data_IF_396628193291
#
_entry.id   IF_396628193291
#
_cell.length_a   1.000
_cell.length_b   1.000
_cell.length_c   1.000
_cell.angle_alpha   90.00
_cell.angle_beta   90.00
_cell.angle_gamma   90.00
#
_symmetry.space_group_name_H-M   'P 1'
#
loop_
_entity.id
_entity.type
_entity.pdbx_description
1 polymer ?
#
# COMPACT_ATOMS: atom_id res chain seq x y z
N UNK A 1 6.44 -12.51 -59.86
CA UNK A 1 5.15 -12.13 -59.32
C UNK A 1 5.43 -12.50 -57.60
N UNK A 2 6.38 -13.49 -57.34
CA UNK A 2 5.74 -13.71 -55.49
C UNK A 2 6.78 -12.92 -55.08
N UNK A 3 7.45 -11.45 -55.20
CA UNK A 3 8.11 -10.78 -54.40
C UNK A 3 6.75 -9.24 -54.16
N UNK A 4 6.06 -9.59 -55.04
CA UNK A 4 4.96 -8.51 -54.66
C UNK A 4 3.81 -8.79 -53.70
N UNK A 5 3.91 -10.11 -53.24
CA UNK A 5 2.78 -10.60 -52.61
C UNK A 5 3.46 -10.69 -50.84
N UNK A 6 4.89 -10.47 -50.98
CA UNK A 6 5.25 -10.84 -49.35
C UNK A 6 5.86 -9.57 -49.11
N UNK A 7 5.71 -8.55 -49.75
CA UNK A 7 6.34 -6.71 -49.14
C UNK A 7 4.31 -6.25 -48.52
N UNK A 8 3.41 -6.83 -49.25
CA UNK A 8 1.74 -7.09 -48.96
C UNK A 8 1.06 -7.36 -47.78
N UNK A 9 2.08 -8.77 -47.16
CA UNK A 9 1.74 -9.58 -46.36
C UNK A 9 2.42 -9.05 -45.24
N UNK A 10 3.37 -8.28 -45.37
CA UNK A 10 4.25 -8.03 -44.16
C UNK A 10 3.67 -6.60 -43.63
N UNK A 11 3.47 -5.60 -44.68
CA UNK A 11 2.50 -4.43 -44.70
C UNK A 11 1.38 -5.05 -43.91
N UNK A 12 0.11 -5.71 -43.96
CA UNK A 12 -1.14 -6.16 -43.63
C UNK A 12 -0.43 -6.81 -42.37
N UNK A 13 0.37 -7.57 -41.95
CA UNK A 13 0.67 -8.07 -40.54
C UNK A 13 1.42 -7.13 -39.42
N UNK A 14 2.16 -6.22 -40.17
CA UNK A 14 2.11 -4.44 -39.26
C UNK A 14 1.34 -4.13 -39.22
N UNK A 15 0.10 -3.45 -39.44
CA UNK A 15 -1.04 -2.80 -39.75
C UNK A 15 -1.94 -3.83 -38.89
N UNK A 16 -2.39 -5.04 -38.66
CA UNK A 16 -2.92 -5.47 -37.63
C UNK A 16 -2.21 -5.82 -36.28
N UNK A 17 -0.82 -5.62 -36.15
CA UNK A 17 -0.39 -5.56 -35.12
C UNK A 17 -0.46 -4.04 -34.47
N UNK A 18 -0.19 -3.23 -35.39
CA UNK A 18 -0.45 -2.00 -35.13
C UNK A 18 -2.28 -1.31 -34.37
N UNK A 19 -3.14 -2.32 -35.45
CA UNK A 19 -4.50 -1.88 -34.76
C UNK A 19 -4.87 -2.88 -33.85
N UNK A 20 -4.04 -3.75 -33.29
CA UNK A 20 -3.63 -4.46 -31.82
C UNK A 20 -3.40 -3.93 -31.02
N UNK A 21 -2.31 -3.15 -31.13
CA UNK A 21 -1.79 -1.98 -30.19
C UNK A 21 -3.28 -1.13 -29.61
N UNK A 22 -4.50 -1.07 -29.77
CA UNK A 22 -5.08 -0.39 -28.68
C UNK A 22 -4.23 -0.20 -27.55
N UNK A 23 -4.44 1.83 -27.37
CA UNK A 23 -3.54 2.96 -27.10
C UNK A 23 -3.51 1.82 -25.49
N UNK A 24 -2.32 0.93 -25.07
CA UNK A 24 -2.16 1.23 -23.54
C UNK A 24 -2.07 2.04 -23.10
N UNK A 25 -3.41 2.40 -22.58
CA UNK A 25 -3.77 3.36 -21.56
C UNK A 25 -2.58 3.17 -20.61
N UNK A 26 -1.90 3.31 -20.38
CA UNK A 26 -1.05 3.09 -18.55
C UNK A 26 -2.29 4.01 -17.89
N UNK A 27 -2.56 2.49 -16.95
CA UNK A 27 -3.70 3.44 -16.09
C UNK A 27 -3.35 4.84 -15.65
N UNK A 28 -3.83 5.85 -15.83
CA UNK A 28 -4.09 6.88 -15.54
C UNK A 28 -4.05 7.22 -13.99
N UNK A 29 -3.01 6.96 -13.16
CA UNK A 29 -2.67 7.00 -11.34
C UNK A 29 -3.16 8.36 -11.07
N UNK A 30 -3.05 9.40 -11.58
CA UNK A 30 -3.83 10.68 -11.82
C UNK A 30 -5.17 10.45 -11.62
N UNK A 31 -5.92 10.01 -12.78
CA UNK A 31 -7.24 10.02 -12.87
C UNK A 31 -7.76 9.19 -11.58
N UNK A 32 -7.27 8.05 -11.72
CA UNK A 32 -7.77 6.90 -10.68
C UNK A 32 -7.57 7.56 -9.26
N UNK A 33 -6.90 8.29 -8.85
CA UNK A 33 -6.65 9.35 -7.63
C UNK A 33 -7.72 10.25 -7.27
N UNK A 34 -7.55 11.32 -8.47
CA UNK A 34 -8.83 12.13 -8.77
C UNK A 34 -9.95 11.46 -8.67
N UNK A 35 -10.38 10.58 -9.08
CA UNK A 35 -11.93 9.77 -8.95
C UNK A 35 -11.96 9.03 -7.29
N UNK A 36 -11.16 8.30 -6.88
CA UNK A 36 -11.21 7.71 -5.65
C UNK A 36 -9.80 7.97 -4.61
N UNK A 37 -9.97 9.33 -4.14
CA UNK A 37 -8.47 9.67 -3.10
C UNK A 37 -8.01 8.77 -2.53
N UNK A 38 -8.46 8.02 -2.22
CA UNK A 38 -7.85 6.49 -1.11
C UNK A 38 -6.75 6.09 -2.17
N UNK A 39 -6.96 5.74 -3.20
CA UNK A 39 -5.94 5.30 -4.15
C UNK A 39 -4.21 5.84 -3.82
N UNK A 40 -4.52 7.28 -3.14
CA UNK A 40 -3.15 7.95 -3.34
C UNK A 40 -2.58 7.28 -1.89
N UNK A 41 -3.09 6.44 -0.85
CA UNK A 41 -2.77 5.70 -0.63
C UNK A 41 -1.41 4.88 -0.36
N UNK A 42 -1.60 4.27 -2.05
CA UNK A 42 0.00 3.22 -2.42
C UNK A 42 -0.68 2.24 -1.31
N UNK A 43 0.52 2.07 -0.39
CA UNK A 43 1.22 0.91 0.32
C UNK A 43 0.07 0.75 1.37
N UNK A 44 -1.09 1.67 1.80
CA UNK A 44 -2.05 2.06 2.52
C UNK A 44 -3.28 2.30 2.22
N UNK A 45 -3.17 1.61 0.66
CA UNK A 45 -4.59 1.71 0.04
C UNK A 45 -5.29 -0.01 0.85
N UNK A 46 -6.42 0.33 1.69
CA UNK A 46 -7.20 -0.36 2.01
C UNK A 46 -7.92 -1.62 0.55
N UNK A 47 -7.50 -2.78 1.35
CA UNK A 47 -7.61 -3.91 -0.17
C UNK A 47 -9.19 -3.74 0.07
N UNK A 48 -9.65 -3.34 -0.82
CA UNK A 48 -11.23 -3.56 -1.48
C UNK A 48 -11.37 -4.91 -2.98
N UNK A 49 -12.94 -5.23 -2.69
CA UNK A 49 -12.68 -6.53 -3.40
C UNK A 49 -14.01 -6.09 -4.46
N UNK A 50 -13.90 -5.83 -5.88
CA UNK A 50 -14.39 -5.62 -6.88
C UNK A 50 -15.65 -6.42 -7.60
N UNK A 51 -15.31 -8.24 -7.05
CA UNK A 51 -15.89 -9.33 -7.40
C UNK A 51 -15.54 -9.07 -8.85
N UNK A 52 -14.62 -9.30 -9.92
CA UNK A 52 -14.41 -9.19 -11.06
C UNK A 52 -15.03 -10.81 -11.75
N UNK A 53 -15.59 -10.57 -12.82
CA UNK A 53 -16.13 -11.90 -13.67
C UNK A 53 -15.33 -12.48 -13.82
N UNK A 54 -15.27 -14.15 -13.52
CA UNK A 54 -14.44 -14.78 -13.09
C UNK A 54 -14.37 -15.80 -15.16
N UNK A 55 -13.53 -15.90 -15.44
CA UNK A 55 -13.16 -16.77 -16.47
C UNK A 55 -13.41 -18.31 -15.94
N UNK A 56 -14.23 -19.14 -16.45
CA UNK A 56 -14.49 -20.29 -16.36
C UNK A 56 -13.19 -21.72 -16.80
N UNK A 57 -12.67 -22.38 -15.83
CA UNK A 57 -12.01 -23.36 -16.59
C UNK A 57 -12.15 -24.23 -17.77
N UNK A 58 -11.37 -24.18 -18.54
CA UNK A 58 -11.41 -24.73 -20.23
C UNK A 58 -12.24 -26.10 -19.79
N UNK A 59 -12.77 -26.59 -20.77
CA UNK A 59 -13.26 -28.13 -21.01
C UNK A 59 -12.69 -28.99 -20.74
N UNK A 60 -12.90 -29.89 -19.32
CA UNK A 60 -11.42 -31.26 -19.31
C UNK A 60 -11.35 -30.85 -18.12
N UNK A 61 -10.97 -29.32 -17.64
CA UNK A 61 -9.99 -29.04 -16.60
C UNK A 61 -10.62 -28.76 -15.24
N UNK A 62 -10.15 -29.12 -14.15
CA UNK A 62 -10.65 -29.01 -12.57
C UNK A 62 -9.69 -28.54 -11.85
N UNK A 63 -10.09 -27.48 -11.07
CA UNK A 63 -8.62 -27.07 -9.86
C UNK A 63 -8.09 -28.09 -9.33
N UNK A 64 -7.27 -28.14 -8.97
CA UNK A 64 -6.58 -29.65 -7.99
C UNK A 64 -6.13 -28.52 -6.75
N UNK A 65 -5.24 -27.88 -7.15
CA UNK A 65 -4.52 -26.98 -6.29
C UNK A 65 -4.62 -25.74 -6.46
N UNK A 66 -4.41 -24.70 -5.17
CA UNK A 66 -4.13 -23.47 -5.16
C UNK A 66 -2.36 -22.97 -4.93
N UNK A 67 -1.55 -22.38 -5.02
CA UNK A 67 -0.76 -21.38 -4.59
C UNK A 67 -1.36 -19.99 -3.86
N UNK A 68 -1.39 -19.63 -2.95
CA UNK A 68 -1.65 -18.19 -2.92
C UNK A 68 -0.45 -17.05 -1.82
N UNK A 69 -0.27 -16.43 -2.23
CA UNK A 69 0.53 -15.32 -1.52
C UNK A 69 0.09 -14.23 -1.39
N UNK A 70 0.18 -14.11 -0.27
CA UNK A 70 -0.45 -12.34 0.32
C UNK A 70 0.33 -11.78 1.20
N UNK A 71 -0.04 -10.17 1.12
CA UNK A 71 0.59 -9.24 2.01
C UNK A 71 -0.86 -9.27 3.33
N UNK A 72 0.44 -8.83 4.44
CA UNK A 72 -0.76 -8.44 5.78
C UNK A 72 -2.41 -7.98 5.01
N UNK A 73 -2.48 -7.98 5.94
CA UNK A 73 -4.08 -6.84 5.81
C UNK A 73 -3.54 -5.25 6.24
N UNK A 74 -4.82 -4.60 6.49
CA UNK A 74 -4.73 -3.31 6.81
C UNK A 74 -4.15 -3.07 8.64
N UNK A 75 -3.44 -2.23 8.78
CA UNK A 75 -3.00 -2.03 10.06
C UNK A 75 -2.23 -0.71 10.12
N UNK A 76 -2.24 -0.26 11.59
CA UNK A 76 -1.61 1.45 12.05
C UNK A 76 -0.47 1.45 11.54
N UNK A 77 -0.21 2.47 11.35
CA UNK A 77 1.13 2.97 11.28
C UNK A 77 2.22 2.34 12.04
N UNK A 78 3.53 2.39 11.03
CA UNK A 78 4.41 1.28 11.58
C UNK A 78 5.33 1.70 12.21
N UNK A 79 5.90 2.96 12.80
CA UNK A 79 6.58 3.13 13.84
C UNK A 79 5.38 4.57 15.01
N UNK A 80 5.64 4.53 16.13
CA UNK A 80 4.75 5.16 17.01
C UNK A 80 5.41 6.66 16.61
N UNK A 81 6.62 6.99 16.22
CA UNK A 81 7.29 8.23 15.68
C UNK A 81 6.39 8.95 14.89
N UNK A 82 5.54 8.00 13.38
CA UNK A 82 4.66 8.71 12.62
C UNK A 82 3.78 9.33 13.38
N UNK A 83 3.26 9.30 14.59
CA UNK A 83 2.45 9.66 15.00
C UNK A 83 2.73 10.80 15.58
N UNK A 84 4.11 10.89 16.78
CA UNK A 84 4.27 11.81 17.33
C UNK A 84 5.41 12.74 17.40
N UNK A 85 5.52 12.79 16.22
CA UNK A 85 6.07 13.92 15.42
C UNK A 85 5.37 14.65 15.11
N UNK A 86 4.27 14.74 14.42
CA UNK A 86 3.31 15.26 13.99
C UNK A 86 2.61 15.73 15.52
N UNK A 87 3.04 15.29 16.91
CA UNK A 87 1.98 16.23 17.87
C UNK A 87 3.18 16.75 18.45
N UNK A 88 4.21 16.29 18.40
CA UNK A 88 5.55 17.94 18.82
C UNK A 88 5.40 18.23 17.99
N UNK A 89 5.41 18.47 16.68
CA UNK A 89 5.24 19.66 15.99
C UNK A 89 4.25 20.91 16.24
N UNK A 90 2.71 20.05 16.19
CA UNK A 90 1.72 20.97 16.38
C UNK A 90 1.65 21.68 17.93
N UNK A 91 1.77 20.82 18.82
CA UNK A 91 2.23 20.91 20.29
C UNK A 91 3.06 22.14 20.35
N UNK A 92 4.40 22.24 19.94
CA UNK A 92 5.27 23.49 19.59
C UNK A 92 4.62 24.55 19.06
N UNK A 93 4.10 24.41 17.82
CA UNK A 93 3.30 25.29 17.45
C UNK A 93 2.27 26.68 17.75
N UNK A 94 1.28 25.61 18.64
CA UNK A 94 0.51 25.77 19.46
C UNK A 94 0.85 26.84 20.64
N UNK A 95 1.85 26.18 21.71
CA UNK A 95 2.47 27.12 22.29
C UNK A 95 3.20 28.49 21.81
N UNK A 96 3.26 28.60 20.76
CA UNK A 96 4.38 29.90 20.26
C UNK A 96 2.92 30.60 19.73
N UNK A 97 1.50 30.01 19.59
CA UNK A 97 1.00 30.73 19.24
C UNK A 97 0.65 30.58 17.33
N UNK A 98 1.28 29.94 17.20
CA UNK A 98 1.57 30.08 15.39
C UNK A 98 0.48 29.15 14.57
N UNK A 99 -0.35 28.62 15.14
CA UNK A 99 -1.67 27.56 15.05
C UNK A 99 -2.64 28.48 14.12
N UNK A 100 -3.12 28.55 13.31
CA UNK A 100 -4.67 29.39 13.12
C UNK A 100 -6.02 28.29 13.43
N UNK A 101 -6.87 29.01 13.60
CA UNK A 101 -7.92 28.03 13.83
C UNK A 101 -7.85 26.58 13.60
N UNK A 102 -7.75 26.56 12.13
CA UNK A 102 -7.81 25.34 11.14
C UNK A 102 -6.71 24.70 11.91
N UNK A 103 -5.68 25.04 12.31
CA UNK A 103 -4.23 24.46 12.43
C UNK A 103 -4.44 23.83 14.41
N UNK A 104 -5.58 24.70 15.18
CA UNK A 104 -5.38 24.32 16.29
C UNK A 104 -6.80 22.95 15.56
N UNK A 105 -7.61 22.75 15.42
CA UNK A 105 -8.54 22.04 14.89
C UNK A 105 -8.24 20.95 14.25
N UNK A 106 -6.83 20.55 13.69
CA UNK A 106 -6.25 19.53 13.38
C UNK A 106 -5.15 19.08 14.36
N UNK A 107 -4.54 19.80 15.16
CA UNK A 107 -3.74 19.34 16.77
C UNK A 107 -5.05 18.75 17.63
N UNK A 108 -5.83 18.82 17.75
CA UNK A 108 -6.85 18.04 18.48
C UNK A 108 -6.92 16.77 17.60
N UNK A 109 -7.18 16.70 16.24
CA UNK A 109 -6.84 15.28 15.57
C UNK A 109 -5.78 14.28 15.74
N UNK A 110 -4.78 15.13 15.82
CA UNK A 110 -3.60 14.51 15.36
C UNK A 110 -3.61 14.22 17.17
N UNK A 111 -3.59 14.71 18.25
CA UNK A 111 -3.95 14.37 19.50
C UNK A 111 -4.88 12.89 19.61
N UNK A 112 -6.01 13.15 18.91
CA UNK A 112 -6.68 11.68 18.72
C UNK A 112 -6.00 10.85 18.11
N UNK A 113 -5.49 10.58 16.90
CA UNK A 113 -4.88 9.86 16.27
C UNK A 113 -3.64 8.99 16.78
N UNK A 114 -2.93 9.89 17.79
CA UNK A 114 -2.13 9.46 18.58
C UNK A 114 -2.30 9.06 19.90
N UNK A 115 -3.43 9.17 20.17
CA UNK A 115 -3.84 8.48 21.13
C UNK A 115 -4.61 6.56 20.63
N UNK A 116 -5.51 7.15 19.97
CA UNK A 116 -5.71 5.95 19.04
C UNK A 116 -4.66 4.95 18.50
N UNK A 117 -3.50 5.65 18.25
CA UNK A 117 -2.55 4.52 17.74
C UNK A 117 -1.44 4.34 19.04
N UNK A 118 -1.32 4.46 20.23
CA UNK A 118 -0.57 4.18 21.05
C UNK A 118 -0.50 3.13 21.22
N UNK A 119 0.20 2.32 21.28
CA UNK A 119 0.73 0.87 21.45
C UNK A 119 0.61 -0.35 20.70
N UNK A 120 0.04 0.43 19.35
CA UNK A 120 -0.42 -0.52 18.27
C UNK A 120 0.53 -0.18 16.69
N UNK A 121 1.43 0.30 17.19
CA UNK A 121 2.29 0.73 15.90
C UNK A 121 2.41 -0.45 15.07
N UNK A 122 2.14 -0.60 14.00
CA UNK A 122 2.91 -1.88 12.85
C UNK A 122 1.56 -2.63 13.56
N UNK A 123 0.52 -2.74 14.19
CA UNK A 123 -0.53 -3.84 14.19
C UNK A 123 -1.71 -4.10 13.58
N UNK A 124 -2.23 -5.15 13.12
CA UNK A 124 -3.05 -5.97 12.30
C UNK A 124 -4.21 -5.03 13.00
N UNK A 125 -5.23 -4.20 12.37
CA UNK A 125 -6.48 -3.05 12.49
C UNK A 125 -7.52 -4.86 12.29
N UNK A 126 -8.61 -4.46 12.98
CA UNK A 126 -9.68 -5.39 12.65
C UNK A 126 -10.36 -5.32 11.39
N UNK A 127 -10.10 -4.28 10.41
CA UNK A 127 -9.95 -4.36 9.19
C UNK A 127 -9.29 -4.91 8.20
N UNK A 128 -8.11 -5.19 8.97
CA UNK A 128 -7.15 -6.36 8.51
C UNK A 128 -7.34 -7.81 8.38
N UNK A 129 -7.77 -8.07 9.82
CA UNK A 129 -8.24 -9.35 9.66
C UNK A 129 -9.62 -9.60 8.95
N UNK A 130 -10.71 -8.85 8.84
CA UNK A 130 -11.66 -9.03 7.95
C UNK A 130 -11.42 -9.01 6.49
N UNK A 131 -10.54 -8.34 6.23
CA UNK A 131 -10.37 -8.43 4.92
C UNK A 131 -9.43 -9.79 5.15
N UNK A 132 -8.78 -10.78 5.44
CA UNK A 132 -7.98 -12.26 5.11
C UNK A 132 -9.01 -13.30 5.17
N UNK A 133 -10.10 -12.58 6.45
CA UNK A 133 -11.75 -13.73 6.30
C UNK A 133 -12.32 -13.49 4.96
N UNK A 134 -12.34 -12.77 4.23
CA UNK A 134 -13.01 -11.95 2.69
C UNK A 134 -12.40 -13.09 1.95
N UNK A 135 -11.41 -12.79 1.88
CA UNK A 135 -10.17 -13.13 0.86
C UNK A 135 -10.17 -15.04 0.82
N UNK A 136 -10.33 -15.48 2.10
CA UNK A 136 -10.56 -16.98 2.50
C UNK A 136 -12.11 -17.46 2.28
N UNK A 137 -12.64 -16.63 2.35
CA UNK A 137 -14.28 -16.69 1.88
C UNK A 137 -14.19 -17.05 0.62
N UNK A 138 -13.90 -16.03 -0.47
CA UNK A 138 -13.98 -16.17 -1.62
C UNK A 138 -13.48 -16.45 -2.11
N UNK A 139 -12.13 -17.40 -1.84
CA UNK A 139 -10.97 -18.61 -2.50
C UNK A 139 -12.16 -19.69 -2.15
N UNK A 140 -12.39 -19.72 -1.04
CA UNK A 140 -13.40 -21.35 -0.80
C UNK A 140 -14.58 -21.15 -1.68
N UNK A 141 -15.41 -20.22 -1.86
CA UNK A 141 -16.48 -20.03 -2.96
C UNK A 141 -16.38 -20.36 -4.32
N UNK A 142 -15.26 -19.75 -4.25
CA UNK A 142 -14.38 -19.74 -6.29
C UNK A 142 -14.31 -21.32 -6.46
N UNK A 143 -13.48 -22.34 -5.53
CA UNK A 143 -12.51 -23.50 -5.78
C UNK A 143 -13.22 -24.06 -4.89
N UNK A 144 -14.35 -24.58 -4.63
CA UNK A 144 -14.71 -25.36 -3.57
C UNK A 144 -14.47 -26.67 -3.37
N UNK A 145 -13.99 -27.19 -5.30
CA UNK A 145 -13.27 -28.78 -5.33
C UNK A 145 -11.70 -28.77 -4.84
N UNK A 146 -10.96 -27.54 -4.48
CA UNK A 146 -9.58 -27.88 -3.88
C UNK A 146 -10.31 -27.84 -1.91
N UNK A 147 -11.18 -28.02 -1.57
CA UNK A 147 -11.21 -27.57 -0.21
C UNK A 147 -12.45 -28.61 0.13
N UNK A 148 -12.04 -29.50 -0.82
CA UNK A 148 -13.57 -30.71 -0.16
C UNK A 148 -12.44 -31.79 0.75
N UNK A 149 -13.47 -32.06 2.10
CA UNK A 149 -13.08 -32.99 2.75
C UNK A 149 -12.15 -32.94 3.56
N UNK A 150 -10.78 -33.51 3.70
CA UNK A 150 -9.69 -33.32 4.48
C UNK A 150 -8.79 -32.38 3.95
N UNK A 151 -9.24 -31.63 3.02
CA UNK A 151 -7.97 -31.32 2.23
C UNK A 151 -7.24 -30.96 3.04
N UNK A 152 -5.84 -30.96 2.70
CA UNK A 152 -4.56 -30.36 3.45
C UNK A 152 -4.45 -28.61 2.73
N UNK A 153 -3.98 -28.05 3.89
CA UNK A 153 -3.67 -26.38 3.93
C UNK A 153 -2.73 -26.32 4.57
N UNK A 154 -1.15 -25.94 3.62
CA UNK A 154 -0.57 -25.56 4.29
C UNK A 154 0.15 -23.66 4.65
N UNK A 155 -0.05 -23.41 5.65
CA UNK A 155 -0.25 -22.02 5.66
C UNK A 155 0.98 -21.36 6.64
N UNK A 156 2.12 -20.60 5.84
CA UNK A 156 3.06 -20.26 6.00
C UNK A 156 3.21 -18.75 6.05
N UNK A 157 3.73 -17.75 7.34
CA UNK A 157 4.29 -16.65 7.53
C UNK A 157 5.03 -16.21 8.16
N UNK A 158 5.93 -14.76 7.85
CA UNK A 158 7.08 -14.49 8.68
C UNK A 158 6.76 -14.46 9.95
N UNK A 159 7.45 -14.34 11.03
CA UNK A 159 7.23 -13.87 12.49
C UNK A 159 7.06 -12.69 12.71
N UNK A 160 6.67 -11.79 12.18
CA UNK A 160 5.92 -10.51 11.76
C UNK A 160 4.56 -10.39 12.61
N UNK A 161 4.29 -10.16 13.73
CA UNK A 161 3.21 -10.52 14.56
C UNK A 161 1.59 -9.95 13.54
N UNK A 162 1.61 -9.14 12.90
CA UNK A 162 0.90 -8.88 11.95
C UNK A 162 0.36 -9.91 10.86
N UNK A 163 1.29 -10.08 9.85
CA UNK A 163 1.41 -11.97 9.15
C UNK A 163 0.93 -12.88 9.65
N UNK A 164 1.33 -13.10 10.70
CA UNK A 164 1.18 -14.34 11.69
C UNK A 164 -1.09 -14.29 12.00
N UNK A 165 -1.01 -12.84 12.46
CA UNK A 165 -2.65 -12.58 12.54
C UNK A 165 -3.34 -12.78 11.16
N UNK A 166 -2.68 -11.99 10.19
CA UNK A 166 -3.30 -12.23 8.99
C UNK A 166 -3.63 -13.89 8.57
N UNK A 167 -2.83 -14.24 8.51
CA UNK A 167 -2.46 -16.00 8.22
C UNK A 167 -3.48 -16.87 8.88
N UNK A 168 -3.56 -16.28 10.46
CA UNK A 168 -4.89 -17.01 11.37
C UNK A 168 -6.33 -16.57 10.99
N UNK A 169 -6.66 -15.49 10.80
CA UNK A 169 -7.75 -15.27 10.23
C UNK A 169 -8.24 -15.66 8.94
N UNK A 170 -7.03 -15.72 7.83
CA UNK A 170 -7.52 -16.70 6.45
C UNK A 170 -7.75 -18.15 6.91
N UNK A 171 -6.97 -18.99 7.61
CA UNK A 171 -6.68 -20.07 8.63
C UNK A 171 -8.14 -20.25 9.03
N UNK A 172 -8.85 -19.56 10.21
CA UNK A 172 -10.39 -19.85 10.74
C UNK A 172 -11.16 -19.97 10.00
N UNK A 173 -10.81 -18.91 8.61
CA UNK A 173 -12.39 -18.78 7.77
C UNK A 173 -12.83 -19.85 7.13
N UNK A 174 -11.57 -20.44 6.37
CA UNK A 174 -11.26 -21.58 5.58
C UNK A 174 -11.97 -22.86 6.70
N UNK A 175 -11.38 -22.98 8.03
CA UNK A 175 -12.00 -23.96 8.87
C UNK A 175 -13.44 -24.05 9.33
N UNK A 176 -13.85 -22.42 9.66
CA UNK A 176 -15.33 -22.50 9.72
C UNK A 176 -16.08 -22.85 8.73
N UNK A 177 -15.84 -23.19 7.20
CA UNK A 177 -16.30 -23.15 5.99
C UNK A 177 -16.16 -25.06 5.68
N UNK A 178 -14.87 -25.31 6.34
CA UNK A 178 -14.94 -26.75 6.40
C UNK A 178 -13.85 -27.02 7.08
N UNK A 179 -14.85 -27.16 8.58
CA UNK A 179 -14.34 -28.29 9.73
C UNK A 179 -13.36 -29.59 9.44
N UNK A 180 -12.99 -29.93 8.47
CA UNK A 180 -12.92 -31.28 7.82
C UNK A 180 -11.24 -31.11 7.46
N UNK A 181 -11.01 -29.89 7.32
CA UNK A 181 -9.78 -29.30 6.78
C UNK A 181 -8.74 -29.46 7.71
N UNK A 182 -7.21 -30.68 7.06
CA UNK A 182 -5.89 -30.32 8.06
C UNK A 182 -5.76 -29.40 7.34
N UNK A 183 -5.55 -28.01 8.30
CA UNK A 183 -4.56 -27.07 8.61
C UNK A 183 -3.48 -27.03 9.45
N UNK A 184 -2.22 -26.63 8.57
CA UNK A 184 -1.30 -26.32 9.20
C UNK A 184 -0.82 -24.78 9.03
N UNK A 185 0.00 -24.38 10.11
CA UNK A 185 -0.06 -22.99 10.30
C UNK A 185 1.51 -22.96 11.12
N UNK A 186 2.64 -22.49 10.06
CA UNK A 186 3.87 -22.55 10.23
C UNK A 186 4.68 -20.51 10.64
N UNK A 187 4.93 -20.37 11.22
CA UNK A 187 5.54 -19.01 11.31
C UNK A 187 7.54 -18.88 11.72
N UNK A 188 8.38 -18.98 12.21
CA UNK A 188 9.53 -19.69 12.49
C UNK A 188 10.62 -18.98 11.49
N UNK A 189 11.92 -18.41 11.85
CA UNK A 189 13.13 -17.94 11.11
C UNK A 189 13.71 -18.88 10.85
N UNK A 190 13.40 -20.25 10.98
CA UNK A 190 14.55 -21.21 10.11
C UNK A 190 13.87 -21.71 8.93
N UNK A 191 12.52 -22.13 8.86
CA UNK A 191 11.76 -22.44 7.51
C UNK A 191 11.08 -21.48 6.72
N UNK A 192 10.71 -20.22 7.37
CA UNK A 192 9.82 -19.28 7.05
C UNK A 192 10.64 -18.14 6.26
N UNK A 193 11.93 -18.07 6.46
CA UNK A 193 12.41 -17.13 6.91
C UNK A 193 12.61 -15.91 4.98
N UNK A 194 13.02 -16.90 4.22
CA UNK A 194 11.99 -16.76 2.91
C UNK A 194 11.20 -15.77 2.38
N UNK A 195 10.18 -16.02 3.20
CA UNK A 195 9.43 -15.10 2.93
C UNK A 195 9.64 -13.29 3.71
N UNK A 196 10.26 -13.37 3.95
CA UNK A 196 10.93 -12.10 4.58
C UNK A 196 11.85 -11.17 3.19
N UNK A 197 11.55 -10.92 2.44
CA UNK A 197 12.35 -10.65 0.74
C UNK A 197 13.04 -9.47 1.47
N UNK A 198 12.83 -8.20 2.54
CA UNK A 198 13.53 -7.33 3.25
C UNK A 198 15.04 -7.97 3.56
N UNK A 199 15.40 -8.85 3.90
CA UNK A 199 16.24 -9.36 4.39
C UNK A 199 17.26 -10.28 4.11
N UNK A 200 18.62 -9.64 3.84
CA UNK A 200 19.26 -9.91 3.19
C UNK A 200 20.08 -11.52 3.26
N UNK A 201 19.82 -11.31 4.87
CA UNK A 201 19.93 -13.05 5.05
C UNK A 201 19.00 -14.00 4.84
N UNK A 202 17.53 -13.46 4.73
CA UNK A 202 16.93 -14.39 4.10
C UNK A 202 16.70 -14.34 2.52
N UNK A 203 17.53 -13.29 1.57
CA UNK A 203 17.82 -13.16 0.44
C UNK A 203 19.16 -12.85 -0.18
N UNK A 204 19.88 -13.95 -0.38
CA UNK A 204 21.51 -13.57 -0.27
C UNK A 204 21.91 -13.15 -1.55
N UNK A 205 20.57 -12.97 -2.59
CA UNK A 205 20.68 -12.61 -4.07
C UNK A 205 20.55 -10.83 -4.09
N UNK A 206 19.87 -10.33 -2.82
CA UNK A 206 20.04 -8.91 -2.97
C UNK A 206 21.38 -8.30 -3.22
N UNK A 207 22.12 -8.14 -4.39
CA UNK A 207 23.28 -7.55 -4.31
C UNK A 207 23.31 -6.45 -3.48
N UNK A 208 24.55 -5.95 -2.15
CA UNK A 208 24.90 -5.41 -1.41
C UNK A 208 25.35 -3.92 -2.39
N UNK A 209 25.31 -3.67 -3.66
CA UNK A 209 25.35 -2.83 -4.50
C UNK A 209 24.09 -2.11 -4.27
N UNK A 210 22.95 -3.13 -4.46
CA UNK A 210 21.83 -2.24 -4.56
C UNK A 210 21.19 -1.57 -3.47
N UNK A 211 21.77 -2.05 -2.31
CA UNK A 211 21.30 -1.73 -1.09
C UNK A 211 22.18 -0.25 -1.04
N UNK A 212 23.68 -0.12 -0.93
CA UNK A 212 24.31 0.97 -1.47
C UNK A 212 23.95 1.81 -2.26
N UNK A 213 23.47 1.53 -3.37
CA UNK A 213 23.12 2.79 -4.16
C UNK A 213 21.59 3.26 -3.63
N UNK A 214 21.09 2.98 -3.02
CA UNK A 214 19.64 3.42 -1.82
C UNK A 214 20.44 4.36 -0.95
N UNK A 215 21.51 4.36 -0.31
CA UNK A 215 21.93 5.07 0.20
C UNK A 215 23.58 6.07 0.07
N UNK A 216 23.50 6.18 -1.53
CA UNK A 216 24.34 7.50 -2.24
C UNK A 216 23.88 8.65 -1.88
N UNK A 217 24.72 9.92 -1.96
CA UNK A 217 24.57 10.89 -2.27
C UNK A 217 23.76 11.31 -3.32
N UNK A 218 24.39 10.91 -4.35
CA UNK A 218 23.13 10.54 -5.53
C UNK A 218 21.84 10.75 -5.73
N UNK A 219 21.88 9.20 -4.84
CA UNK A 219 20.10 8.97 -5.01
C UNK A 219 19.50 9.94 -4.06
N UNK A 220 20.16 10.27 -3.25
CA UNK A 220 19.25 11.14 -1.85
C UNK A 220 19.16 12.40 -2.43
N UNK A 221 20.14 13.30 -3.16
CA UNK A 221 19.95 14.57 -4.18
C UNK A 221 18.50 14.08 -5.20
N UNK A 222 19.05 13.16 -5.74
CA UNK A 222 17.74 12.88 -6.59
C UNK A 222 16.34 12.75 -6.56
N UNK A 223 15.97 12.03 -5.00
CA UNK A 223 14.95 12.49 -4.65
C UNK A 223 14.53 13.47 -4.02
N UNK A 224 15.10 13.86 -3.55
CA UNK A 224 15.26 15.61 -3.01
C UNK A 224 14.73 16.50 -4.02
N UNK A 225 15.55 16.27 -4.95
CA UNK A 225 15.02 17.32 -6.56
C UNK A 225 14.12 16.75 -6.57
N UNK A 226 13.17 15.70 -6.63
CA UNK A 226 12.34 14.84 -6.99
C UNK A 226 10.89 16.04 -6.33
N UNK A 227 11.19 15.45 -5.20
CA UNK A 227 10.10 15.59 -4.14
C UNK A 227 9.79 17.77 -4.31
N UNK A 228 11.10 17.98 -4.59
CA UNK A 228 11.03 19.53 -4.49
C UNK A 228 10.00 20.20 -5.87
N UNK A 229 10.39 19.54 -6.78
CA UNK A 229 9.80 19.75 -8.37
C UNK A 229 7.94 19.17 -8.10
N UNK A 230 7.48 18.75 -6.98
CA UNK A 230 6.44 18.15 -7.00
C UNK A 230 5.59 18.24 -5.82
N UNK A 231 6.16 18.45 -4.41
CA UNK A 231 5.31 18.57 -3.74
C UNK A 231 5.73 20.35 -3.15
N UNK A 232 4.21 20.92 -3.59
CA UNK A 232 4.17 22.19 -2.98
C UNK A 232 3.10 22.63 -2.05
N UNK A 233 3.90 22.72 -0.68
CA UNK A 233 2.72 22.88 0.43
C UNK A 233 2.47 24.01 1.07
N UNK A 234 2.62 25.06 0.45
CA UNK A 234 2.50 26.53 0.58
C UNK A 234 0.74 26.52 0.32
N UNK A 235 0.14 25.67 0.23
CA UNK A 235 -1.47 26.20 0.61
C UNK A 235 -2.03 25.07 1.68
N UNK A 236 -1.04 24.53 1.95
CA UNK A 236 -1.91 23.60 3.24
C UNK A 236 -0.62 24.55 4.52
N UNK A 237 0.30 24.77 4.31
CA UNK A 237 0.67 25.88 5.34
C UNK A 237 0.14 26.83 5.64
N UNK A 238 -0.71 27.55 4.62
CA UNK A 238 -1.30 28.76 4.88
C UNK A 238 -2.52 28.80 5.55
N UNK A 239 -3.29 27.63 5.69
CA UNK A 239 -4.65 26.72 6.32
C UNK A 239 -3.82 26.73 7.80
N UNK A 240 -2.67 26.15 7.77
CA UNK A 240 -2.30 25.42 9.23
C UNK A 240 -1.98 26.86 10.43
N UNK A 241 -0.81 27.67 9.14
CA UNK A 241 -0.90 28.63 10.39
C UNK A 241 -1.08 29.91 10.24
N UNK A 242 -1.33 30.31 11.54
CA UNK A 242 -1.52 32.06 11.61
C UNK A 242 -0.80 33.07 10.87
N UNK A 243 0.28 32.97 10.27
CA UNK A 243 1.22 33.61 9.79
C UNK A 243 1.32 33.40 8.06
N UNK A 244 0.33 32.78 7.87
CA UNK A 244 0.22 32.10 6.18
C UNK A 244 1.34 31.18 5.83
N UNK A 245 2.18 30.64 6.83
CA UNK A 245 3.31 30.53 6.38
C UNK A 245 4.15 29.09 7.45
N UNK A 246 4.88 28.38 7.69
CA UNK A 246 4.81 27.52 8.69
C UNK A 246 5.92 28.51 9.28
N UNK A 247 6.33 28.18 10.71
CA UNK A 247 7.51 28.38 11.23
C UNK A 247 8.83 27.69 10.91
N UNK A 248 9.85 28.64 11.28
CA UNK A 248 11.15 28.61 10.31
C UNK A 248 12.00 27.23 10.65
N UNK A 249 11.81 26.90 11.62
CA UNK A 249 12.38 25.40 12.06
C UNK A 249 11.43 23.90 12.01
N UNK A 250 10.37 24.69 10.74
CA UNK A 250 9.51 23.05 10.12
C UNK A 250 9.49 23.21 8.87
N UNK A 251 10.01 22.28 8.65
CA UNK A 251 9.94 21.68 6.87
C UNK A 251 8.37 21.41 6.08
N UNK A 252 8.10 22.41 5.64
CA UNK A 252 6.75 22.03 5.17
C UNK A 252 6.72 21.23 4.49
N UNK A 253 7.55 20.49 3.66
CA UNK A 253 7.27 19.42 2.53
C UNK A 253 7.37 17.87 3.58
N UNK A 254 8.32 18.20 4.61
CA UNK A 254 8.45 16.31 5.51
C UNK A 254 6.85 16.55 6.79
N UNK A 255 6.37 18.02 6.66
CA UNK A 255 4.86 18.02 7.63
C UNK A 255 3.95 17.74 6.64
N UNK A 256 3.94 18.14 5.39
CA UNK A 256 2.94 17.73 4.35
C UNK A 256 2.69 16.29 4.43
N UNK A 257 3.89 15.70 4.14
CA UNK A 257 3.85 14.54 3.60
C UNK A 257 3.46 13.28 5.21
N UNK A 258 4.11 14.11 6.56
CA UNK A 258 3.49 13.17 7.57
C UNK A 258 2.00 13.38 7.87
N UNK A 259 1.65 14.81 7.71
CA UNK A 259 -0.01 14.63 7.68
C UNK A 259 -0.81 13.81 6.53
N UNK A 260 -0.33 13.46 5.38
CA UNK A 260 -0.62 12.79 4.14
C UNK A 260 -0.35 11.11 4.95
N UNK A 261 0.68 10.85 5.60
CA UNK A 261 0.68 9.63 6.19
C UNK A 261 -0.65 9.21 7.56
N UNK A 262 -1.08 10.43 7.83
CA UNK A 262 -2.18 10.22 8.35
C UNK A 262 -3.56 9.80 8.27
N UNK A 263 -3.78 10.30 6.68
CA UNK A 263 -4.73 11.34 6.15
C UNK A 263 -4.96 10.04 5.24
N UNK A 264 -4.07 9.11 4.57
CA UNK A 264 -4.45 7.90 4.20
C UNK A 264 -4.38 6.52 4.84
N UNK A 265 -4.29 6.66 5.86
CA UNK A 265 -3.86 5.26 7.15
C UNK A 265 -5.43 5.45 7.81
N UNK A 266 -6.06 6.79 7.61
CA UNK A 266 -7.76 6.68 8.06
C UNK A 266 -8.45 6.10 7.79
N UNK A 267 -8.55 4.89 6.42
CA UNK A 267 -8.84 4.05 5.81
C UNK A 267 -8.98 2.79 6.37
N UNK A 268 -7.51 2.32 6.67
CA UNK A 268 -7.41 1.29 7.60
C UNK A 268 -7.73 1.18 9.38
N UNK A 269 -7.93 2.23 9.64
CA UNK A 269 -7.92 2.03 10.81
C UNK A 269 -9.59 2.21 11.53
N UNK A 270 -10.21 3.03 10.59
CA UNK A 270 -11.65 3.36 10.85
C UNK A 270 -12.03 3.99 11.96
N UNK A 271 -11.14 4.78 12.43
CA UNK A 271 -11.33 5.48 14.00
C UNK A 271 -12.53 6.55 13.80
N UNK A 272 -12.60 7.06 12.50
CA UNK A 272 -13.47 7.94 12.21
C UNK A 272 -12.74 9.44 12.81
N UNK A 273 -11.49 9.67 12.82
CA UNK A 273 -10.53 10.71 12.31
C UNK A 273 -10.35 10.83 10.82
N UNK A 274 -10.89 11.90 10.60
CA UNK A 274 -10.14 12.50 9.09
C UNK A 274 -9.07 13.84 9.06
N UNK A 275 -8.27 13.20 8.14
CA UNK A 275 -7.49 14.19 7.39
C UNK A 275 -7.20 14.73 6.32
N UNK A 276 -8.28 13.83 5.22
CA UNK A 276 -8.46 13.82 3.89
C UNK A 276 -9.02 15.45 3.71
N UNK A 277 -9.55 16.06 4.28
CA UNK A 277 -10.01 17.42 4.17
C UNK A 277 -8.72 18.61 3.77
N UNK A 278 -7.54 17.88 4.53
CA UNK A 278 -6.70 19.06 4.20
C UNK A 278 -5.50 19.03 3.48
N UNK A 279 -5.73 18.03 2.35
CA UNK A 279 -5.38 17.93 0.87
C UNK A 279 -6.52 18.02 -0.52
N UNK A 280 -6.07 18.62 -0.95
CA UNK A 280 -6.75 18.69 -2.49
C UNK A 280 -6.51 17.49 -3.30
N UNK A 281 -7.01 17.08 -4.30
CA UNK A 281 -6.57 15.75 -5.00
C UNK A 281 -5.45 15.87 -5.62
N UNK A 282 -4.71 17.16 -6.29
CA UNK A 282 -3.29 17.40 -6.36
C UNK A 282 -2.24 17.35 -5.69
N UNK A 283 -2.21 17.85 -4.25
CA UNK A 283 -1.62 17.52 -3.20
C UNK A 283 -1.26 16.14 -2.70
N UNK A 284 -2.26 15.22 -2.64
CA UNK A 284 -2.93 14.10 -2.30
C UNK A 284 -1.73 13.37 -3.73
N UNK A 285 -1.86 13.55 -4.77
CA UNK A 285 -1.38 12.83 -6.11
C UNK A 285 0.31 13.46 -6.16
N UNK A 286 0.35 14.70 -6.02
CA UNK A 286 1.35 14.65 -5.84
C UNK A 286 2.95 14.49 -4.46
N UNK A 287 1.86 13.79 -3.48
CA UNK A 287 2.89 13.13 -2.13
C UNK A 287 2.83 12.25 -2.77
N UNK A 288 1.73 11.23 -3.74
CA UNK A 288 1.99 9.84 -3.71
C UNK A 288 2.97 9.79 -4.92
N UNK A 289 3.00 10.61 -5.72
CA UNK A 289 4.02 10.38 -6.62
C UNK A 289 5.63 10.71 -6.44
N UNK A 290 6.02 11.01 -5.66
CA UNK A 290 7.05 11.19 -4.35
C UNK A 290 7.16 9.45 -4.05
N UNK A 291 6.06 9.44 -3.18
CA UNK A 291 5.89 7.87 -2.68
C UNK A 291 6.33 6.87 -3.55
N UNK A 292 5.53 6.76 -4.75
CA UNK A 292 5.53 5.57 -6.11
C UNK A 292 7.27 5.80 -6.65
N UNK A 293 7.80 7.26 -6.70
CA UNK A 293 9.37 7.25 -7.27
C UNK A 293 9.97 6.19 -6.24
N UNK A 294 10.28 6.65 -4.71
CA UNK A 294 10.93 6.20 -3.88
C UNK A 294 10.86 4.06 -4.02
N UNK A 295 9.98 3.91 -4.09
CA UNK A 295 8.82 2.69 -3.68
C UNK A 295 9.62 1.98 -5.38
N UNK A 296 9.30 2.74 -6.50
CA UNK A 296 9.85 2.16 -7.28
C UNK A 296 11.01 1.93 -7.68
N UNK A 297 12.07 2.79 -7.39
CA UNK A 297 13.64 2.54 -7.14
C UNK A 297 13.55 1.75 -6.16
N UNK A 298 13.20 1.18 -5.13
CA UNK A 298 13.59 0.40 -3.76
C UNK A 298 12.90 -0.59 -4.25
N UNK A 299 12.15 -1.11 -5.11
CA UNK A 299 11.41 -2.24 -5.46
C UNK A 299 11.36 -2.50 -7.05
N UNK A 300 11.16 -1.53 -7.65
CA UNK A 300 10.98 -2.58 -9.34
C UNK A 300 11.95 -2.95 -9.75
N UNK A 301 11.93 -3.21 -10.70
CA UNK A 301 13.22 -4.02 -11.97
C UNK A 301 14.88 -3.32 -11.85
#
# INVERSE_FOLDING_TARGET
MTVRIMRFTKLLLGLVLAACAGPLSGQNARQEIYANPDKAGGVYYAYTYDNPARTPAPEGYEPFYISHYGRHGSRWLLRASEYTEVLETFGKAAREGALSEFGQDVLRRVERACSDGEGRAGDLTPLGAEQHYGIAERMFESYPEVFRGNARVDAQSTVVVRCVLSMAAFCDRLRRMNPELEITRTANNRTTRYLNFFSTAANPGLAPEYLNLLKSESWIQAEERFRKSRMHPERLMARLFAGGKAPADIDPRELMQQLWALAVNEQDTRSGITFRDLFTPEELYAVWECVNYRFYHQRGP
#
